data_IF_528571052918
#
_entry.id   IF_528571052918
#
_cell.length_a   1.000
_cell.length_b   1.000
_cell.length_c   1.000
_cell.angle_alpha   90.00
_cell.angle_beta   90.00
_cell.angle_gamma   90.00
#
_symmetry.space_group_name_H-M   'P 1'
#
loop_
_entity.id
_entity.type
_entity.pdbx_description
1 polymer ?
#
# COMPACT_ATOMS: atom_id res chain seq x y z
N UNK A 1 19.02 -15.04 3.66
CA UNK A 1 17.57 -15.02 3.19
C UNK A 1 17.15 -16.24 2.58
N UNK A 2 17.95 -16.89 1.48
CA UNK A 2 17.77 -18.35 1.28
C UNK A 2 17.60 -19.11 2.30
N UNK A 3 18.10 -19.44 3.11
CA UNK A 3 18.19 -20.41 4.44
C UNK A 3 16.65 -20.35 4.98
N UNK A 4 16.87 -19.27 5.37
CA UNK A 4 15.22 -18.88 6.36
C UNK A 4 14.11 -19.05 5.39
N UNK A 5 14.22 -18.81 4.29
CA UNK A 5 13.36 -19.09 2.69
C UNK A 5 12.81 -20.66 2.80
N UNK A 6 14.15 -21.61 2.80
CA UNK A 6 13.75 -22.73 2.67
C UNK A 6 13.44 -23.03 4.01
N UNK A 7 13.44 -23.22 5.04
CA UNK A 7 13.08 -23.34 6.53
C UNK A 7 11.49 -22.61 6.48
N UNK A 8 11.40 -21.43 6.19
CA UNK A 8 10.04 -21.47 5.99
C UNK A 8 8.92 -22.18 5.13
N UNK A 9 9.47 -22.69 3.74
CA UNK A 9 9.04 -23.86 3.00
C UNK A 9 8.87 -25.07 3.54
N UNK A 10 9.43 -25.25 4.21
CA UNK A 10 9.91 -26.76 4.74
C UNK A 10 8.44 -27.30 5.99
N UNK A 11 8.67 -25.88 6.66
CA UNK A 11 7.46 -25.72 8.17
C UNK A 11 5.96 -25.37 7.03
N UNK A 12 5.73 -24.58 6.31
CA UNK A 12 4.94 -24.59 4.93
C UNK A 12 4.55 -26.18 5.31
N UNK A 13 5.35 -27.17 4.26
CA UNK A 13 5.03 -28.12 3.50
C UNK A 13 4.51 -29.04 4.74
N UNK A 14 4.85 -28.98 6.26
CA UNK A 14 4.68 -29.96 7.23
C UNK A 14 3.35 -29.54 8.15
N UNK A 15 3.26 -28.09 7.91
CA UNK A 15 2.43 -27.82 8.78
C UNK A 15 0.50 -27.53 8.01
N UNK A 16 0.81 -27.08 6.61
CA UNK A 16 -0.43 -26.88 5.94
C UNK A 16 -1.26 -27.45 5.27
N UNK A 17 -2.52 -27.93 6.33
CA UNK A 17 -3.28 -28.97 6.21
C UNK A 17 -3.98 -28.90 4.59
N UNK A 18 -4.19 -30.10 4.30
CA UNK A 18 -4.59 -30.08 2.37
C UNK A 18 -6.16 -29.29 2.75
N UNK A 19 -5.99 -28.92 1.56
CA UNK A 19 -7.03 -27.82 1.03
C UNK A 19 -8.02 -28.11 0.35
N UNK A 20 -9.17 -29.06 -0.16
CA UNK A 20 -9.68 -29.35 -1.50
C UNK A 20 -10.20 -27.78 -1.84
N UNK A 21 -9.80 -28.08 -3.37
CA UNK A 21 -10.50 -26.83 -4.07
C UNK A 21 -11.98 -26.68 -4.61
N UNK A 22 -12.77 -25.66 -2.94
CA UNK A 22 -14.15 -25.57 -3.20
C UNK A 22 -14.94 -24.91 -4.44
N UNK A 23 -14.05 -24.93 -4.98
CA UNK A 23 -14.58 -24.79 -6.56
C UNK A 23 -13.25 -24.32 -8.30
N UNK A 24 -13.70 -24.19 -8.99
CA UNK A 24 -12.58 -23.83 -9.94
C UNK A 24 -12.11 -22.33 -10.37
N UNK A 25 -11.94 -21.84 -9.60
CA UNK A 25 -11.35 -20.40 -9.98
C UNK A 25 -11.43 -20.51 -11.73
N UNK A 26 -11.89 -20.19 -12.47
CA UNK A 26 -11.24 -19.84 -14.02
C UNK A 26 -10.67 -18.76 -14.32
N UNK A 27 -9.69 -18.45 -15.39
CA UNK A 27 -9.23 -16.85 -15.98
C UNK A 27 -10.71 -16.35 -16.83
N UNK A 28 -11.61 -17.00 -16.90
CA UNK A 28 -12.99 -16.69 -17.03
C UNK A 28 -13.48 -15.95 -16.03
N UNK A 29 -13.22 -15.79 -15.05
CA UNK A 29 -13.81 -15.18 -14.11
C UNK A 29 -13.31 -14.23 -13.21
N UNK A 30 -12.28 -14.44 -13.49
CA UNK A 30 -11.23 -12.82 -13.11
C UNK A 30 -11.80 -11.90 -14.53
N UNK A 31 -12.13 -12.31 -15.48
CA UNK A 31 -12.80 -11.57 -16.88
C UNK A 31 -13.92 -10.81 -16.29
N UNK A 32 -14.73 -11.88 -16.16
CA UNK A 32 -16.15 -11.24 -15.63
C UNK A 32 -16.25 -10.36 -14.60
N UNK A 33 -15.03 -10.54 -13.23
CA UNK A 33 -14.79 -9.58 -12.42
C UNK A 33 -14.73 -8.17 -12.70
N UNK A 34 -13.86 -8.24 -13.50
CA UNK A 34 -13.28 -7.21 -14.43
C UNK A 34 -13.99 -6.55 -15.49
N UNK A 35 -15.23 -7.39 -15.66
CA UNK A 35 -16.48 -6.34 -16.25
C UNK A 35 -17.22 -5.36 -15.71
N UNK A 36 -17.24 -5.53 -14.41
CA UNK A 36 -17.70 -4.76 -13.43
C UNK A 36 -16.75 -3.66 -13.26
N UNK A 37 -18.15 -2.17 -13.27
CA UNK A 37 -17.42 -0.54 -13.70
C UNK A 37 -16.93 -0.50 -12.33
N UNK A 38 -17.47 -0.45 -11.65
CA UNK A 38 -17.02 -0.24 -9.97
C UNK A 38 -15.77 -0.62 -9.50
N UNK A 39 -15.60 -2.27 -10.17
CA UNK A 39 -14.03 -2.97 -10.04
C UNK A 39 -13.13 -2.23 -10.62
N UNK A 40 -13.20 -1.57 -11.94
CA UNK A 40 -12.62 -0.87 -12.85
C UNK A 40 -12.13 0.35 -12.15
N UNK A 41 -13.14 0.87 -11.81
CA UNK A 41 -12.77 2.43 -11.16
C UNK A 41 -11.83 2.33 -9.96
N UNK A 42 -12.18 0.93 -8.92
CA UNK A 42 -11.44 0.98 -8.05
C UNK A 42 -10.18 0.01 -8.12
N UNK A 43 -9.71 -0.17 -9.00
CA UNK A 43 -8.73 -0.72 -9.90
C UNK A 43 -7.65 0.71 -10.49
N UNK A 44 -8.34 1.63 -11.06
CA UNK A 44 -7.36 2.39 -11.62
C UNK A 44 -7.32 3.49 -10.45
N UNK A 45 -8.02 3.45 -9.49
CA UNK A 45 -7.70 4.44 -7.88
C UNK A 45 -6.61 3.80 -7.74
N UNK A 46 -6.63 2.48 -7.68
CA UNK A 46 -5.62 1.97 -6.75
C UNK A 46 -3.68 2.01 -7.47
N UNK A 47 -4.53 2.66 -8.90
CA UNK A 47 -2.84 2.66 -10.02
C UNK A 47 -2.28 3.32 -9.60
N UNK A 48 -3.81 4.78 -9.99
CA UNK A 48 -2.94 5.26 -9.87
C UNK A 48 -2.46 6.39 -8.52
N UNK A 49 -3.06 5.69 -7.38
CA UNK A 49 -2.79 6.45 -5.88
C UNK A 49 -1.34 5.48 -5.56
N UNK A 50 -1.27 4.13 -5.92
CA UNK A 50 -0.39 3.91 -5.42
C UNK A 50 0.75 4.16 -6.36
N UNK A 51 0.84 4.66 -7.76
CA UNK A 51 2.58 5.17 -8.39
C UNK A 51 2.22 5.81 -8.24
N UNK A 52 1.39 7.27 -8.40
CA UNK A 52 1.89 8.92 -7.61
C UNK A 52 2.54 8.59 -6.29
N UNK A 53 1.73 7.83 -5.00
CA UNK A 53 2.62 8.16 -3.73
C UNK A 53 3.79 7.49 -4.04
N UNK A 54 3.54 6.71 -4.43
CA UNK A 54 5.24 5.48 -4.81
C UNK A 54 6.98 6.29 -5.06
N UNK A 55 6.22 6.75 -6.56
CA UNK A 55 6.95 7.99 -7.14
C UNK A 55 7.28 9.04 -6.30
N UNK A 56 6.78 9.69 -5.65
CA UNK A 56 6.91 10.62 -4.66
C UNK A 56 8.28 9.69 -3.53
N UNK A 57 7.72 8.87 -2.98
CA UNK A 57 8.04 8.48 -1.72
C UNK A 57 9.18 7.65 -2.04
N UNK A 58 10.03 6.87 -3.75
CA UNK A 58 11.38 6.86 -3.92
C UNK A 58 11.78 7.95 -3.95
N UNK A 59 11.42 9.17 -4.10
CA UNK A 59 12.59 10.44 -3.97
C UNK A 59 12.97 11.27 -3.03
N UNK A 60 11.87 10.35 -1.65
CA UNK A 60 11.55 11.44 -0.65
C UNK A 60 13.28 12.01 0.17
N UNK A 61 14.26 10.95 0.18
CA UNK A 61 15.48 11.22 0.89
C UNK A 61 16.08 11.74 0.37
N UNK A 62 16.14 12.10 -1.08
CA UNK A 62 16.81 13.20 -2.23
C UNK A 62 16.79 14.16 -2.32
N UNK A 63 15.19 14.03 -1.98
CA UNK A 63 14.88 15.61 -1.90
C UNK A 63 14.85 16.19 -0.43
N UNK A 64 14.61 15.50 0.76
CA UNK A 64 15.23 16.22 1.84
C UNK A 64 16.46 16.38 2.11
N UNK A 65 17.56 15.60 1.34
CA UNK A 65 19.11 15.88 1.41
C UNK A 65 19.28 17.53 0.42
N UNK A 66 18.25 17.31 -0.57
CA UNK A 66 18.86 18.35 -1.55
C UNK A 66 18.04 19.73 -1.71
N UNK A 67 17.07 19.70 -1.28
CA UNK A 67 16.34 20.92 -1.31
C UNK A 67 15.60 21.64 0.20
N UNK A 68 15.65 21.19 1.17
CA UNK A 68 15.47 22.01 2.82
C UNK A 68 16.79 21.62 3.05
N UNK A 69 17.85 21.01 2.74
CA UNK A 69 19.21 20.80 3.16
C UNK A 69 19.35 20.13 4.13
N UNK A 70 18.41 19.02 4.39
CA UNK A 70 18.50 18.04 6.15
C UNK A 70 19.82 17.56 6.32
N UNK A 71 19.88 17.36 7.39
CA UNK A 71 21.29 16.58 7.86
C UNK A 71 20.27 14.79 8.00
N UNK A 72 21.09 13.82 7.84
CA UNK A 72 20.86 12.65 7.79
C UNK A 72 20.04 11.94 9.09
N UNK A 73 20.74 12.39 10.21
CA UNK A 73 20.30 12.25 11.58
C UNK A 73 18.27 12.84 12.12
N UNK A 74 18.11 13.85 11.45
CA UNK A 74 16.84 14.81 10.76
C UNK A 74 15.99 14.04 9.86
N UNK A 75 16.58 13.59 8.34
CA UNK A 75 15.92 12.66 7.71
C UNK A 75 15.38 11.41 8.15
N UNK A 76 16.62 11.01 9.25
CA UNK A 76 15.44 9.41 10.11
C UNK A 76 14.97 9.59 10.58
N UNK A 77 14.54 10.60 11.52
CA UNK A 77 14.01 11.32 12.35
C UNK A 77 12.50 11.62 12.21
N UNK A 78 12.41 12.01 10.35
CA UNK A 78 11.43 12.36 9.63
C UNK A 78 10.55 10.86 8.86
N UNK A 79 11.81 9.67 8.49
CA UNK A 79 11.54 8.80 8.16
C UNK A 79 10.81 8.11 9.41
N UNK A 80 11.26 8.07 10.44
CA UNK A 80 10.86 7.07 11.85
C UNK A 80 8.99 7.85 12.11
N UNK A 81 8.80 9.09 11.78
CA UNK A 81 8.01 9.96 12.10
C UNK A 81 6.74 9.43 10.86
N UNK A 82 7.58 9.04 9.75
CA UNK A 82 6.67 8.65 8.69
C UNK A 82 6.09 7.15 8.90
N UNK A 83 7.34 5.78 9.26
CA UNK A 83 6.77 5.06 9.67
C UNK A 83 5.54 4.72 10.90
N UNK A 84 5.58 5.97 11.89
CA UNK A 84 4.84 5.33 12.92
C UNK A 84 3.34 5.96 12.43
N UNK A 85 3.37 7.65 12.09
CA UNK A 85 2.14 7.80 10.61
C UNK A 85 1.48 6.62 9.96
N UNK A 86 2.40 5.93 9.37
CA UNK A 86 1.95 4.31 8.63
C UNK A 86 1.18 2.94 9.43
N UNK A 87 2.13 3.48 10.44
CA UNK A 87 1.57 2.35 11.61
C UNK A 87 -0.03 2.26 12.18
N UNK A 88 -0.04 3.92 12.35
CA UNK A 88 -1.30 4.50 12.72
C UNK A 88 -2.60 4.57 11.83
N UNK A 89 -2.25 5.30 10.48
CA UNK A 89 -2.92 5.10 9.31
C UNK A 89 -3.27 3.72 8.96
N UNK A 90 -2.68 2.93 9.14
CA UNK A 90 -3.41 1.53 8.66
C UNK A 90 -4.37 1.18 10.15
N UNK A 91 -4.24 1.63 11.22
CA UNK A 91 -5.71 1.91 12.28
C UNK A 91 -6.51 2.54 11.96
N UNK A 92 -6.77 3.60 11.62
CA UNK A 92 -7.24 4.43 10.98
C UNK A 92 -8.14 4.06 9.93
N UNK A 93 -7.28 3.98 8.94
CA UNK A 93 -7.96 3.55 7.76
C UNK A 93 -8.70 1.95 7.82
N UNK A 94 -8.52 1.00 8.52
CA UNK A 94 -9.13 0.02 8.64
C UNK A 94 -10.63 0.48 9.38
N UNK A 95 -11.24 0.98 10.42
CA UNK A 95 -11.34 1.76 11.61
C UNK A 95 -12.82 2.87 10.06
N UNK A 96 -11.96 3.31 9.05
CA UNK A 96 -12.84 3.67 8.13
C UNK A 96 -13.90 3.35 7.34
N UNK A 97 -12.89 2.40 6.83
CA UNK A 97 -13.42 1.38 5.98
C UNK A 97 -14.38 0.48 6.27
N UNK A 98 -14.37 0.34 7.71
CA UNK A 98 -15.92 -0.54 8.33
C UNK A 98 -16.93 0.71 8.03
N UNK A 99 -16.69 1.54 8.48
CA UNK A 99 -17.75 2.68 8.43
C UNK A 99 -17.98 3.19 7.43
N UNK A 100 -16.92 3.85 5.78
CA UNK A 100 -17.47 4.54 4.96
C UNK A 100 -16.16 4.31 4.03
N UNK A 101 -16.06 3.04 3.16
CA UNK A 101 -15.20 2.71 2.02
C UNK A 101 -14.94 3.90 1.15
N UNK A 102 -16.34 4.26 0.87
CA UNK A 102 -15.52 5.68 -0.15
C UNK A 102 -15.43 6.62 0.78
N UNK A 103 -15.11 7.43 1.45
CA UNK A 103 -14.06 8.09 2.54
C UNK A 103 -12.97 7.35 2.42
N UNK A 104 -12.79 5.97 2.84
CA UNK A 104 -11.36 5.48 3.25
C UNK A 104 -10.94 5.69 2.24
N UNK A 105 -10.98 5.47 1.06
CA UNK A 105 -10.63 5.51 0.07
C UNK A 105 -9.82 6.71 -0.49
N UNK A 106 -11.44 7.77 -0.26
CA UNK A 106 -10.28 8.83 -0.80
C UNK A 106 -9.78 9.90 -0.16
N UNK A 107 -9.88 9.76 1.30
CA UNK A 107 -9.32 10.57 2.05
C UNK A 107 -7.40 10.19 2.13
N UNK A 108 -7.03 9.31 1.82
CA UNK A 108 -5.51 9.34 1.75
C UNK A 108 -4.99 10.20 0.62
N UNK A 109 -5.58 9.55 -0.78
CA UNK A 109 -5.20 10.36 -2.19
C UNK A 109 -5.50 11.56 -1.99
N UNK A 110 -6.40 12.66 -1.56
CA UNK A 110 -6.93 13.45 -1.08
C UNK A 110 -5.40 14.12 -0.14
N UNK A 111 -5.40 13.76 0.78
CA UNK A 111 -3.97 14.41 1.80
C UNK A 111 -2.70 14.42 0.85
N UNK A 112 -2.37 13.88 0.56
CA UNK A 112 -0.95 13.58 -0.51
C UNK A 112 -1.34 14.20 -1.64
N UNK A 113 -2.45 15.01 -2.85
CA UNK A 113 -2.73 16.03 -3.36
C UNK A 113 -2.62 17.03 -2.61
N UNK A 114 -3.17 17.43 -1.68
CA UNK A 114 -2.91 18.58 -0.85
C UNK A 114 -1.46 18.72 -0.66
N UNK A 115 -0.94 17.50 -0.02
CA UNK A 115 0.52 18.03 0.41
C UNK A 115 1.37 18.21 -1.03
N UNK A 116 1.14 17.27 -1.96
CA UNK A 116 2.33 17.74 -3.13
C UNK A 116 1.49 19.03 -3.96
N UNK A 117 0.52 19.73 -3.89
CA UNK A 117 0.17 20.86 -4.30
C UNK A 117 0.60 22.21 -3.21
N UNK A 118 1.37 21.55 -1.60
CA UNK A 118 1.34 22.92 -1.06
C UNK A 118 3.15 22.79 -1.07
N UNK A 119 3.65 22.33 -2.03
CA UNK A 119 5.06 22.28 -2.46
C UNK A 119 5.49 22.56 -3.78
N UNK A 120 3.94 23.53 -4.77
CA UNK A 120 4.45 24.06 -5.96
C UNK A 120 4.19 25.85 -5.43
#
# INVERSE_FOLDING_TARGET
ATIVGALALLVQLATIPKLPPVGVASFRTLLEVLERPSIRVALLVVLLVASGHFAGFTYVRPFLEKVPVLNIETISLVLLAYGIGGFFGNIAGGILAEGNLKAAVALAPLLIALAAASML
#
